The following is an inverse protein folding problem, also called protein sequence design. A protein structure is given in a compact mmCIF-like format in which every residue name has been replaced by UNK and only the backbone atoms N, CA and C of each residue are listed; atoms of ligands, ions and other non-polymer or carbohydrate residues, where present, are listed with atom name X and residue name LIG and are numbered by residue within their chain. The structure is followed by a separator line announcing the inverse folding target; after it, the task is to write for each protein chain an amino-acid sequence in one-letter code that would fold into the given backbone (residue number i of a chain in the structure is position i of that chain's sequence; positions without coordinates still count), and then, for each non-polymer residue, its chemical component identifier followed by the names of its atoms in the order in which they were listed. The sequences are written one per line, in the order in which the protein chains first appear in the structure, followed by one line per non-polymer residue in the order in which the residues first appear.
data_IF_118221962994
#
_entry.id   IF_118221962994
#
_cell.length_a   1.000
_cell.length_b   1.000
_cell.length_c   1.000
_cell.angle_alpha   90.00
_cell.angle_beta   90.00
_cell.angle_gamma   90.00
#
_symmetry.space_group_name_H-M   'P 1'
#
loop_
_entity.id
_entity.type
_entity.pdbx_description
1 polymer ?
#
# COMPACT_ATOMS: atom_id res chain seq x y z
N UNK A 1 23.01 -6.29 13.57
CA UNK A 1 22.39 -6.38 12.10
C UNK A 1 22.04 -4.64 11.85
N UNK A 2 23.00 -4.60 10.41
CA UNK A 2 22.83 -2.60 10.48
C UNK A 2 21.52 -2.57 9.51
N UNK A 3 20.12 -2.19 9.67
CA UNK A 3 19.17 -1.77 9.15
C UNK A 3 20.06 -1.22 7.42
N UNK A 4 18.73 -1.54 6.29
CA UNK A 4 19.53 -0.53 5.46
C UNK A 4 19.00 0.41 4.88
N UNK A 5 20.00 1.93 5.01
CA UNK A 5 19.72 3.37 5.01
C UNK A 5 19.16 3.70 4.16
N UNK A 6 18.57 2.74 2.74
CA UNK A 6 17.72 3.66 1.80
C UNK A 6 16.88 2.05 1.22
N UNK A 7 15.86 2.64 1.60
CA UNK A 7 14.66 0.94 0.95
C UNK A 7 13.89 1.47 -0.14
N UNK A 8 13.10 0.34 -1.14
CA UNK A 8 13.27 0.39 -1.85
C UNK A 8 11.41 1.08 -1.69
N UNK A 9 10.86 1.77 -2.77
CA UNK A 9 9.54 2.36 -2.61
C UNK A 9 8.59 1.57 -3.71
N UNK A 10 7.59 0.26 -3.29
CA UNK A 10 6.97 -0.33 -4.09
C UNK A 10 5.27 -0.23 -4.27
N UNK A 11 4.81 -0.34 -5.55
CA UNK A 11 3.49 -0.36 -5.63
C UNK A 11 3.14 -1.37 -5.80
N UNK A 12 2.06 -2.10 -5.14
CA UNK A 12 2.12 -3.52 -4.97
C UNK A 12 0.02 -3.86 -5.14
N UNK A 13 -0.17 -4.89 -6.06
CA UNK A 13 -1.49 -4.74 -6.58
C UNK A 13 -1.98 -6.46 -5.86
N UNK A 14 -3.05 -6.70 -5.32
CA UNK A 14 -3.60 -8.08 -4.53
C UNK A 14 -4.88 -8.29 -5.16
N UNK A 15 -5.34 -9.05 -5.65
CA UNK A 15 -6.40 -9.74 -5.14
C UNK A 15 -6.78 -9.61 -3.94
N UNK A 16 -7.96 -9.41 -3.18
CA UNK A 16 -8.59 -9.09 -1.96
C UNK A 16 -9.76 -10.54 -1.64
N UNK A 17 -9.51 -11.18 -2.60
CA UNK A 17 -9.75 -12.70 -2.62
C UNK A 17 -11.36 -13.15 -3.63
N UNK A 18 -12.32 -14.21 -2.90
CA UNK A 18 -13.62 -14.08 -3.96
C UNK A 18 -14.71 -13.77 -3.06
N UNK A 19 -15.45 -13.07 -3.63
CA UNK A 19 -16.97 -12.27 -2.62
C UNK A 19 -17.92 -13.38 -2.80
N UNK A 20 -18.46 -13.85 -4.05
CA UNK A 20 -18.65 -14.86 -4.30
C UNK A 20 -18.30 -15.68 -5.38
N UNK A 21 -18.38 -17.20 -5.52
CA UNK A 21 -18.52 -18.10 -7.07
C UNK A 21 -18.52 -16.99 -8.23
N UNK A 22 -17.18 -16.76 -8.67
CA UNK A 22 -17.18 -15.99 -10.36
C UNK A 22 -17.50 -15.00 -10.22
N UNK A 23 -17.41 -14.37 -8.63
CA UNK A 23 -16.98 -12.74 -8.64
C UNK A 23 -15.78 -12.34 -8.09
N UNK A 24 -14.81 -11.77 -8.77
CA UNK A 24 -13.67 -11.58 -8.71
C UNK A 24 -13.37 -10.33 -7.65
N UNK A 25 -13.05 -10.30 -6.56
CA UNK A 25 -13.08 -8.71 -5.75
C UNK A 25 -12.32 -7.58 -6.55
N UNK A 26 -13.12 -6.67 -6.07
CA UNK A 26 -11.83 -5.00 -6.59
C UNK A 26 -10.56 -5.20 -6.04
N UNK A 27 -9.21 -4.97 -7.41
CA UNK A 27 -8.23 -5.10 -7.13
C UNK A 27 -7.60 -4.17 -5.54
N UNK A 28 -6.47 -4.64 -5.03
CA UNK A 28 -6.09 -3.75 -4.19
C UNK A 28 -4.69 -3.04 -4.63
N UNK A 29 -5.10 -1.97 -4.54
CA UNK A 29 -3.67 -1.26 -4.04
C UNK A 29 -2.83 -1.15 -2.95
N UNK A 30 -1.71 -1.19 -3.11
CA UNK A 30 -0.76 -0.30 -1.55
C UNK A 30 0.25 0.00 -1.96
N UNK A 31 1.28 1.14 -1.28
CA UNK A 31 2.55 1.15 -1.10
C UNK A 31 3.08 0.01 -0.11
N UNK A 32 3.92 -0.35 -0.54
CA UNK A 32 4.90 -1.84 0.41
C UNK A 32 6.68 -0.82 0.25
N UNK A 33 7.21 -0.80 1.80
CA UNK A 33 8.19 -0.58 2.06
C UNK A 33 8.70 -1.38 2.45
N UNK A 34 10.13 -2.18 2.00
CA UNK A 34 10.45 -3.53 2.61
C UNK A 34 12.01 -3.19 3.70
N UNK A 35 11.19 -3.36 5.30
CA UNK A 35 12.37 -2.45 6.01
C UNK A 35 13.20 -3.95 6.93
N UNK A 36 12.50 -5.03 6.71
CA UNK A 36 13.43 -6.24 7.26
C UNK A 36 13.54 -7.73 6.50
N UNK A 37 13.77 -8.55 7.11
CA UNK A 37 14.31 -9.64 6.66
C UNK A 37 13.09 -10.47 6.18
N UNK A 38 12.89 -11.36 5.36
CA UNK A 38 11.55 -11.97 4.92
C UNK A 38 10.64 -10.89 4.37
N UNK A 39 9.37 -11.02 3.93
CA UNK A 39 8.49 -9.98 3.66
C UNK A 39 8.20 -9.24 4.85
N UNK A 40 8.36 -8.53 5.84
CA UNK A 40 8.51 -7.51 6.91
C UNK A 40 8.87 -6.39 6.34
N UNK A 41 7.90 -5.24 6.62
CA UNK A 41 7.76 -3.94 6.19
C UNK A 41 7.15 -2.95 6.71
N UNK A 42 6.96 -2.03 5.44
CA UNK A 42 5.67 -1.04 5.83
C UNK A 42 4.50 -0.98 4.63
N UNK A 43 3.55 -1.24 5.43
CA UNK A 43 2.41 -1.40 4.26
C UNK A 43 1.16 -0.20 4.39
N UNK A 44 1.13 0.68 3.05
CA UNK A 44 -0.08 2.10 3.30
C UNK A 44 -1.13 1.73 2.53
N UNK A 45 -2.42 1.21 2.63
CA UNK A 45 -3.45 1.15 1.52
C UNK A 45 -4.82 1.61 2.05
N UNK A 46 -5.38 1.82 0.92
CA UNK A 46 -6.89 2.73 1.29
C UNK A 46 -7.35 1.24 1.38
N UNK A 47 -8.73 1.15 2.86
CA UNK A 47 -9.56 0.39 2.94
C UNK A 47 -10.74 0.74 2.80
N UNK A 48 -12.21 0.19 2.56
CA UNK A 48 -13.18 0.58 2.61
C UNK A 48 -14.22 0.83 1.31
N UNK A 49 -14.95 1.31 1.51
CA UNK A 49 -15.90 1.46 0.00
C UNK A 49 -15.44 3.36 -0.28
N UNK A 50 -16.53 3.33 -1.55
CA UNK A 50 -16.88 4.71 -2.48
C UNK A 50 -17.57 5.63 -0.99
N UNK A 51 -17.99 5.62 0.21
CA UNK A 51 -18.52 6.40 0.80
C UNK A 51 -17.75 6.24 2.43
N UNK A 52 -16.66 5.22 2.33
CA UNK A 52 -16.29 5.36 3.78
C UNK A 52 -14.68 4.85 3.71
N UNK A 53 -13.78 5.51 3.33
CA UNK A 53 -12.59 4.61 2.62
C UNK A 53 -11.74 5.78 3.89
N UNK A 54 -10.90 4.41 3.92
CA UNK A 54 -9.18 5.54 5.36
C UNK A 54 -7.88 4.58 4.92
N UNK A 55 -6.67 5.40 5.19
CA UNK A 55 -5.75 4.30 5.16
C UNK A 55 -5.50 3.38 6.18
N UNK A 56 -4.79 2.07 5.94
CA UNK A 56 -4.61 1.41 7.09
C UNK A 56 -3.06 1.36 6.52
N UNK A 57 -2.31 1.79 7.81
CA UNK A 57 -0.91 1.42 7.92
C UNK A 57 -0.64 0.49 8.95
N UNK A 58 0.20 0.05 8.44
CA UNK A 58 1.09 -1.21 8.66
C UNK A 58 2.20 -1.50 9.02
N UNK A 59 2.52 -1.07 10.14
CA UNK A 59 4.47 -0.72 10.67
C UNK A 59 4.71 -2.02 10.81
N UNK A 60 6.19 -2.62 10.17
CA UNK A 60 6.93 -3.76 10.45
C UNK A 60 6.51 -5.06 10.40
N UNK A 61 5.39 -5.23 9.66
CA UNK A 61 4.78 -6.59 9.64
C UNK A 61 5.12 -7.33 8.34
N UNK A 62 4.12 -8.58 8.08
CA UNK A 62 4.58 -9.44 6.98
C UNK A 62 3.81 -8.93 6.15
N UNK A 63 3.86 -8.60 4.67
CA UNK A 63 2.80 -8.43 3.46
C UNK A 63 1.83 -9.12 3.67
N UNK A 64 0.63 -8.29 4.18
CA UNK A 64 -0.90 -9.61 3.75
C UNK A 64 -1.27 -9.87 2.27
N UNK A 65 -1.69 -10.81 2.74
CA UNK A 65 -2.14 -11.71 0.97
C UNK A 65 -1.22 -11.46 0.12
N UNK A 66 -0.04 -12.08 0.75
CA UNK A 66 1.31 -12.05 -0.49
C UNK A 66 1.12 -13.48 -1.51
N UNK A 67 0.66 -14.38 -0.88
CA UNK A 67 0.18 -15.49 -1.92
C UNK A 67 -0.88 -14.87 -3.27
N UNK A 68 -1.72 -13.85 -3.02
CA UNK A 68 -3.02 -12.71 -3.92
C UNK A 68 -1.84 -12.38 -4.90
N UNK A 69 -0.88 -11.53 -4.55
CA UNK A 69 0.31 -10.89 -5.29
C UNK A 69 0.09 -10.78 -6.52
N UNK A 70 -0.83 -10.01 -7.40
CA UNK A 70 -0.65 -10.14 -9.08
C UNK A 70 0.79 -9.18 -9.38
N UNK A 71 1.48 -8.08 -9.02
CA UNK A 71 2.62 -7.82 -8.60
C UNK A 71 2.73 -6.67 -8.59
N UNK A 72 4.13 -6.35 -8.73
CA UNK A 72 4.87 -5.33 -7.93
C UNK A 72 5.75 -4.18 -8.90
N UNK A 73 5.66 -3.19 -8.73
CA UNK A 73 6.76 -2.14 -9.55
C UNK A 73 7.62 -1.06 -8.39
N UNK A 74 8.56 -0.74 -8.84
CA UNK A 74 9.38 0.44 -8.03
C UNK A 74 9.12 1.38 -8.23
N UNK A 75 8.37 2.29 -7.53
CA UNK A 75 8.41 4.06 -7.58
C UNK A 75 9.16 4.81 -7.23
N UNK A 76 10.19 4.47 -6.52
CA UNK A 76 11.21 5.32 -5.92
C UNK A 76 11.81 4.53 -4.71
N UNK A 77 12.71 5.25 -4.33
CA UNK A 77 13.75 4.80 -2.78
C UNK A 77 13.61 6.00 -2.24
N UNK A 78 13.36 5.77 -0.45
CA UNK A 78 13.31 6.63 0.37
C UNK A 78 14.31 6.05 1.46
N UNK A 79 15.02 6.97 1.93
CA UNK A 79 16.17 6.69 3.08
C UNK A 79 15.16 6.19 4.88
N UNK A 80 16.15 6.03 5.48
CA UNK A 80 15.27 5.80 6.97
C UNK A 80 14.75 6.88 7.42
N UNK A 81 15.23 8.37 7.16
CA UNK A 81 14.99 9.18 8.17
C UNK A 81 13.68 10.09 7.20
N UNK A 82 13.80 10.00 5.94
CA UNK A 82 12.65 10.08 5.29
C UNK A 82 11.56 9.36 5.10
N UNK A 83 11.30 8.22 5.94
CA UNK A 83 10.52 6.76 5.80
C UNK A 83 9.11 6.96 6.77
N UNK A 84 9.95 8.26 7.47
CA UNK A 84 8.93 8.76 8.96
C UNK A 84 8.29 10.05 8.75
N UNK A 85 9.15 10.39 7.90
CA UNK A 85 8.43 12.02 7.08
C UNK A 85 7.03 10.87 5.58
N UNK A 86 7.69 10.25 5.29
CA UNK A 86 6.58 9.60 4.26
C UNK A 86 5.50 9.13 4.93
N UNK A 87 5.45 8.46 6.42
CA UNK A 87 4.25 8.29 7.19
C UNK A 87 3.18 9.01 7.84
N UNK A 88 4.25 10.40 8.10
CA UNK A 88 3.57 12.19 8.34
C UNK A 88 2.48 12.12 7.06
N UNK A 89 3.45 12.18 5.73
CA UNK A 89 2.60 12.77 4.84
C UNK A 89 1.81 12.02 4.23
N UNK A 90 1.33 10.61 4.39
CA UNK A 90 0.64 9.53 3.56
C UNK A 90 -0.56 9.55 4.91
N UNK A 91 -0.56 9.89 6.32
CA UNK A 91 -1.74 10.32 7.46
C UNK A 91 -2.33 11.35 7.36
N UNK A 92 -1.99 12.36 6.09
CA UNK A 92 -2.35 13.34 5.77
C UNK A 92 -2.88 13.62 4.64
N UNK A 93 -2.53 12.64 4.01
CA UNK A 93 -3.15 12.71 2.12
C UNK A 93 -5.04 12.93 2.35
N UNK A 94 -5.51 14.08 2.31
CA UNK A 94 -7.28 14.35 1.89
C UNK A 94 -7.80 13.17 1.42
N UNK A 95 -8.42 12.22 1.86
CA UNK A 95 -9.64 10.96 1.28
C UNK A 95 -10.42 11.87 0.63
N UNK A 96 -10.85 11.82 -0.82
CA UNK A 96 -11.78 12.54 -1.63
C UNK A 96 -12.98 11.63 -1.58
N UNK A 97 -13.88 11.52 -0.76
CA UNK A 97 -14.75 11.10 -0.75
C UNK A 97 -15.64 11.37 -2.21
N UNK A 98 -16.72 9.80 -2.44
CA UNK A 98 -17.42 9.68 -3.67
C UNK A 98 -16.78 9.93 -5.06
N UNK A 99 -15.33 9.18 -5.14
CA UNK A 99 -14.64 8.83 -6.23
C UNK A 99 -15.16 7.50 -7.00
N UNK A 100 -15.77 7.73 -8.24
CA UNK A 100 -16.09 6.16 -8.55
C UNK A 100 -14.80 5.37 -8.90
N UNK A 101 -13.78 5.79 -9.17
CA UNK A 101 -12.00 5.24 -9.50
C UNK A 101 -11.75 5.20 -7.86
N UNK A 102 -12.15 5.19 -7.13
CA UNK A 102 -11.42 5.65 -5.69
C UNK A 102 -10.52 4.19 -5.62
N UNK A 103 -10.58 2.69 -6.31
CA UNK A 103 -9.98 2.21 -5.77
C UNK A 103 -8.61 1.37 -7.76
N UNK A 104 -8.88 2.48 -8.20
CA UNK A 104 -7.85 2.66 -9.35
C UNK A 104 -6.54 3.38 -9.08
N UNK A 105 -5.30 2.89 -9.62
CA UNK A 105 -4.09 3.08 -8.94
C UNK A 105 -3.71 4.88 -8.74
N UNK A 106 -4.64 5.34 -9.23
CA UNK A 106 -4.96 6.94 -9.14
C UNK A 106 -4.48 7.53 -7.61
N UNK A 107 -4.87 7.13 -6.79
CA UNK A 107 -4.81 7.26 -5.56
C UNK A 107 -3.18 6.84 -5.22
N UNK A 108 -2.62 6.20 -5.51
CA UNK A 108 -1.03 5.48 -5.28
C UNK A 108 -0.27 6.47 -6.40
N UNK A 109 -0.85 7.22 -7.25
CA UNK A 109 0.48 7.75 -7.94
C UNK A 109 0.01 9.57 -7.89
N UNK A 110 -1.02 9.67 -7.03
CA UNK A 110 -1.37 11.17 -6.63
C UNK A 110 -0.62 11.28 -4.89
N UNK A 111 -0.17 10.01 -4.14
CA UNK A 111 0.35 10.04 -3.53
C UNK A 111 2.17 9.70 -3.36
N UNK A 112 2.88 9.52 -4.40
CA UNK A 112 4.05 9.24 -4.61
C UNK A 112 4.56 10.87 -5.35
#
# INVERSE_FOLDING_TARGET
QVEPEIYNVEVVQFWQGEAAPLRPYALQWAIWVRTGLGMRGHTYKLVGDQTNYAIDVRLHQPLENWNNLRGSYCVGTVSRKELDEMEIILQRVDIIHNIPWWNDQDWVDDAL
#
